data_IF_666562687056
#
_entry.id   IF_666562687056
#
_cell.length_a   1.000
_cell.length_b   1.000
_cell.length_c   1.000
_cell.angle_alpha   90.00
_cell.angle_beta   90.00
_cell.angle_gamma   90.00
#
_symmetry.space_group_name_H-M   'P 1'
#
loop_
_entity.id
_entity.type
_entity.pdbx_description
1 polymer ?
#
# COMPACT_ATOMS: atom_id res chain seq x y z
N UNK A 1 -4.43 -15.88 -9.88
CA UNK A 1 -4.58 -14.50 -11.05
C UNK A 1 -5.83 -14.03 -10.80
N UNK A 2 -7.36 -14.37 -10.36
CA UNK A 2 -8.51 -14.03 -10.78
C UNK A 2 -8.88 -13.06 -9.26
N UNK A 3 -8.03 -13.39 -8.28
CA UNK A 3 -7.86 -12.31 -6.56
C UNK A 3 -6.76 -11.56 -7.05
N UNK A 4 -6.05 -11.28 -7.80
CA UNK A 4 -4.75 -10.54 -7.95
C UNK A 4 -5.46 -9.60 -8.97
N UNK A 5 -6.07 -9.96 -9.63
CA UNK A 5 -7.06 -8.82 -10.82
C UNK A 5 -8.24 -8.38 -10.01
N UNK A 6 -8.61 -9.06 -9.51
CA UNK A 6 -9.83 -8.38 -8.37
C UNK A 6 -9.12 -6.99 -7.67
N UNK A 7 -8.29 -7.52 -6.63
CA UNK A 7 -7.40 -6.90 -6.09
C UNK A 7 -6.86 -4.68 -6.66
N UNK A 8 -6.54 -5.61 -7.78
CA UNK A 8 -6.11 -4.29 -8.41
C UNK A 8 -6.96 -3.21 -9.20
N UNK A 9 -7.96 -3.81 -9.50
CA UNK A 9 -9.10 -3.60 -10.18
C UNK A 9 -10.05 -2.56 -9.00
N UNK A 10 -9.86 -3.14 -7.39
CA UNK A 10 -11.00 -2.33 -6.32
C UNK A 10 -9.79 -1.25 -5.79
N UNK A 11 -8.34 -1.16 -6.31
CA UNK A 11 -7.51 -0.36 -5.63
C UNK A 11 -7.24 0.68 -7.19
N UNK A 12 -7.59 1.16 -8.05
CA UNK A 12 -7.50 1.57 -8.88
C UNK A 12 -8.60 2.48 -8.99
N UNK A 13 -9.73 1.27 -8.77
CA UNK A 13 -11.77 1.99 -8.57
C UNK A 13 -11.52 3.06 -7.19
N UNK A 14 -10.69 2.70 -6.11
CA UNK A 14 -10.21 3.70 -4.98
C UNK A 14 -9.84 4.72 -5.53
N UNK A 15 -8.82 4.81 -6.17
CA UNK A 15 -7.54 5.90 -6.65
C UNK A 15 -8.26 6.99 -7.02
N UNK A 16 -9.39 6.47 -7.79
CA UNK A 16 -9.95 7.39 -8.68
C UNK A 16 -10.90 7.62 -8.12
N UNK A 17 -11.89 7.20 -7.28
CA UNK A 17 -12.65 7.48 -5.95
C UNK A 17 -12.23 8.89 -5.35
N UNK A 18 -10.83 8.45 -4.84
CA UNK A 18 -10.42 9.44 -3.89
C UNK A 18 -10.12 11.00 -4.86
N UNK A 19 -9.96 10.73 -6.42
CA UNK A 19 -9.25 11.82 -7.05
C UNK A 19 -10.85 12.40 -7.57
N UNK A 20 -11.73 12.12 -7.43
CA UNK A 20 -13.73 12.93 -7.48
C UNK A 20 -13.92 13.15 -6.03
N UNK A 21 -14.27 13.74 -5.24
CA UNK A 21 -14.77 14.19 -4.50
C UNK A 21 -16.42 14.49 -4.62
N UNK A 22 -17.18 13.98 -4.22
CA UNK A 22 -18.53 13.90 -4.03
C UNK A 22 -18.79 15.31 -2.67
N UNK A 23 -20.11 15.76 -3.34
CA UNK A 23 -20.61 17.16 -1.81
C UNK A 23 -20.46 15.87 -0.63
N UNK A 24 -21.04 15.00 -0.38
CA UNK A 24 -21.46 14.20 0.42
C UNK A 24 -20.33 13.18 1.17
N UNK A 25 -19.04 13.29 0.59
CA UNK A 25 -18.32 13.05 1.10
C UNK A 25 -16.93 13.81 1.50
N UNK A 26 -17.15 15.12 1.16
CA UNK A 26 -16.71 16.28 1.71
C UNK A 26 -16.24 16.64 3.23
N UNK A 27 -17.20 16.43 4.42
CA UNK A 27 -17.20 16.33 5.43
C UNK A 27 -16.35 15.14 5.98
N UNK A 28 -16.65 13.95 5.41
CA UNK A 28 -15.19 12.80 5.99
C UNK A 28 -13.81 12.82 5.95
N UNK A 29 -14.07 13.40 4.14
CA UNK A 29 -12.81 13.81 3.94
C UNK A 29 -12.06 14.98 4.20
N UNK A 30 -12.87 15.40 5.10
CA UNK A 30 -11.85 16.80 5.95
C UNK A 30 -11.40 16.84 6.96
N UNK A 31 -11.98 15.36 7.59
CA UNK A 31 -11.52 14.62 8.82
C UNK A 31 -10.79 13.54 8.46
N UNK A 32 -9.46 13.66 8.24
CA UNK A 32 -8.53 12.37 8.21
C UNK A 32 -8.55 11.58 9.22
N UNK A 33 -9.10 11.87 10.47
CA UNK A 33 -9.19 10.52 10.90
C UNK A 33 -10.04 9.70 11.63
N UNK A 34 -11.14 10.20 10.90
CA UNK A 34 -12.69 9.85 10.52
C UNK A 34 -12.36 8.51 9.17
N UNK A 35 -11.84 9.53 8.39
CA UNK A 35 -11.41 8.37 6.95
C UNK A 35 -10.41 7.06 7.18
N UNK A 36 -9.54 7.54 7.71
CA UNK A 36 -8.90 6.36 8.02
C UNK A 36 -9.66 5.10 9.02
N UNK A 37 -10.19 5.49 10.11
CA UNK A 37 -10.84 5.05 10.90
C UNK A 37 -11.71 4.49 9.74
N UNK A 38 -12.85 4.94 8.59
CA UNK A 38 -13.54 4.17 7.80
C UNK A 38 -12.64 2.87 7.03
N UNK A 39 -11.55 2.82 6.66
CA UNK A 39 -10.43 2.12 6.25
C UNK A 39 -10.31 0.88 7.10
N UNK A 40 -9.73 1.39 8.03
CA UNK A 40 -9.27 0.35 9.40
C UNK A 40 -10.48 -0.81 10.00
N UNK A 41 -12.06 0.03 9.70
CA UNK A 41 -12.80 -1.04 10.40
C UNK A 41 -13.36 -1.92 9.10
N UNK A 42 -13.07 -1.49 8.32
CA UNK A 42 -13.47 -2.38 6.84
C UNK A 42 -12.31 -3.60 6.75
N UNK A 43 -11.05 -3.14 7.06
CA UNK A 43 -9.60 -3.81 7.07
C UNK A 43 -9.33 -4.55 8.03
N UNK A 44 -10.34 -4.33 9.38
CA UNK A 44 -10.50 -5.29 10.35
C UNK A 44 -11.68 -6.51 10.00
N UNK A 45 -12.62 -5.99 9.86
CA UNK A 45 -13.64 -7.19 9.65
C UNK A 45 -12.70 -8.12 8.66
N UNK A 46 -12.46 -7.32 7.84
CA UNK A 46 -12.41 -8.43 6.86
C UNK A 46 -11.14 -9.49 7.27
N UNK A 47 -10.28 -9.09 8.04
CA UNK A 47 -8.54 -9.39 8.85
C UNK A 47 -9.52 -10.67 9.58
N UNK A 48 -10.16 -9.97 10.34
CA UNK A 48 -10.71 -10.78 11.51
C UNK A 48 -11.43 -12.08 10.85
N UNK A 49 -11.94 -11.86 10.03
CA UNK A 49 -12.89 -13.04 9.50
C UNK A 49 -12.04 -13.75 8.78
N UNK A 50 -10.53 -13.56 7.76
CA UNK A 50 -10.04 -14.63 7.34
C UNK A 50 -8.74 -15.14 8.76
N UNK A 51 -8.34 -14.48 9.80
CA UNK A 51 -7.85 -15.38 10.76
C UNK A 51 -8.89 -16.26 11.96
N UNK A 52 -9.86 -15.40 11.37
CA UNK A 52 -11.12 -16.59 12.36
C UNK A 52 -11.07 -17.98 11.74
N UNK A 53 -11.14 -17.80 10.52
CA UNK A 53 -10.99 -19.48 9.23
C UNK A 53 -9.64 -19.83 9.46
N UNK A 54 -8.39 -19.07 9.45
CA UNK A 54 -7.21 -19.75 9.78
C UNK A 54 -7.26 -20.64 10.90
N UNK A 55 -7.48 -20.16 12.24
CA UNK A 55 -7.41 -20.37 13.65
C UNK A 55 -8.73 -21.84 13.80
N UNK A 56 -9.57 -21.57 12.88
CA UNK A 56 -10.39 -22.74 12.74
C UNK A 56 -10.32 -24.26 11.95
N UNK A 57 -9.33 -23.92 11.19
CA UNK A 57 -8.35 -24.97 10.15
C UNK A 57 -7.50 -25.01 10.56
N UNK A 58 -6.45 -24.46 11.09
CA UNK A 58 -4.85 -24.83 11.15
C UNK A 58 -4.70 -24.62 12.86
N UNK A 59 -3.39 -24.80 13.62
CA UNK A 59 -2.96 -25.28 14.85
C UNK A 59 -2.37 -23.60 15.08
N UNK A 60 -2.71 -22.80 14.68
CA UNK A 60 -1.98 -21.41 14.50
C UNK A 60 -1.73 -20.71 16.25
N UNK A 61 -0.97 -20.63 16.38
CA UNK A 61 -0.62 -19.81 17.99
C UNK A 61 0.09 -18.62 18.11
N UNK A 62 -0.75 -17.35 18.91
CA UNK A 62 -0.18 -16.52 19.04
C UNK A 62 1.12 -16.21 19.59
N UNK A 63 1.87 -15.93 19.17
CA UNK A 63 3.31 -15.87 19.91
C UNK A 63 3.24 -14.33 20.31
N UNK A 64 3.26 -14.28 21.83
CA UNK A 64 2.98 -12.93 22.10
C UNK A 64 4.36 -12.68 22.83
N UNK A 65 5.52 -11.78 22.76
CA UNK A 65 6.69 -10.73 22.82
C UNK A 65 6.85 -9.47 22.44
N UNK A 66 8.19 -8.59 22.84
CA UNK A 66 8.30 -7.72 22.05
C UNK A 66 8.21 -7.84 20.30
N UNK A 67 8.76 -9.27 19.71
CA UNK A 67 8.78 -9.18 18.33
C UNK A 67 7.43 -8.77 18.08
N UNK A 68 6.78 -9.62 18.40
CA UNK A 68 4.97 -9.29 17.78
C UNK A 68 4.58 -7.65 18.12
N UNK A 69 4.54 -7.03 19.26
CA UNK A 69 4.84 -5.91 19.47
C UNK A 69 5.52 -4.44 19.44
N UNK A 70 6.96 -4.97 18.78
CA UNK A 70 7.26 -4.41 17.26
C UNK A 70 7.25 -4.33 16.21
N UNK A 71 6.81 -5.55 15.52
CA UNK A 71 6.13 -5.71 14.19
C UNK A 71 4.63 -4.76 14.40
N UNK A 72 3.99 -5.35 15.32
CA UNK A 72 2.64 -4.06 15.40
C UNK A 72 2.77 -3.01 15.50
N UNK A 73 3.64 -2.21 16.06
CA UNK A 73 4.00 -0.50 15.75
C UNK A 73 4.68 -0.55 14.99
N UNK A 74 5.45 -0.92 13.96
CA UNK A 74 6.02 -0.99 12.74
C UNK A 74 4.69 -0.67 11.70
N UNK A 75 4.22 -1.70 11.68
CA UNK A 75 3.16 -1.85 10.65
C UNK A 75 1.93 -0.42 11.25
N UNK A 76 1.67 -0.44 12.02
CA UNK A 76 0.21 0.41 12.39
C UNK A 76 1.73 2.01 11.99
N UNK A 77 2.48 2.00 12.53
CA UNK A 77 3.28 3.65 12.05
C UNK A 77 3.49 3.84 10.69
N UNK A 78 4.38 3.11 10.22
CA UNK A 78 4.94 3.20 9.07
C UNK A 78 3.69 2.95 7.60
N UNK A 79 3.27 1.49 7.21
CA UNK A 79 2.52 1.83 6.34
C UNK A 79 1.08 1.79 6.57
N UNK A 80 0.49 1.46 7.66
CA UNK A 80 -0.49 2.00 7.83
C UNK A 80 -1.18 3.85 7.93
N UNK A 81 -0.37 4.45 8.47
CA UNK A 81 -0.27 5.55 9.36
C UNK A 81 0.28 6.68 8.40
N UNK A 82 1.07 6.34 8.44
CA UNK A 82 2.08 6.91 7.55
C UNK A 82 2.58 7.35 5.91
N UNK A 83 2.22 5.97 5.12
CA UNK A 83 2.25 5.83 3.87
C UNK A 83 0.83 6.04 3.17
N UNK A 84 -0.09 5.77 3.89
CA UNK A 84 -1.52 6.11 3.10
C UNK A 84 -1.81 7.32 3.72
N UNK A 85 -1.43 8.11 4.62
CA UNK A 85 -1.31 9.85 4.51
C UNK A 85 -0.91 10.51 3.81
N UNK A 86 0.74 9.91 3.36
CA UNK A 86 1.61 10.22 2.22
C UNK A 86 0.88 10.40 0.52
N UNK A 87 0.59 9.08 0.68
CA UNK A 87 -0.35 8.59 -1.13
C UNK A 87 -1.70 9.27 -0.53
N UNK A 88 -2.04 9.45 -0.18
CA UNK A 88 -3.98 10.54 -0.03
C UNK A 88 -3.30 11.77 -0.28
N UNK A 89 -2.51 12.45 0.03
CA UNK A 89 -1.86 13.99 0.21
C UNK A 89 -1.28 13.87 -1.31
N UNK A 90 -0.58 12.83 -1.64
CA UNK A 90 0.12 12.57 -2.94
C UNK A 90 -0.63 12.77 -3.93
N UNK A 91 -2.22 12.12 -4.11
CA UNK A 91 -3.11 11.69 -4.79
C UNK A 91 -3.93 12.66 -5.07
N UNK A 92 -4.06 13.80 -3.92
CA UNK A 92 -5.34 15.01 -3.82
C UNK A 92 -4.46 16.03 -4.51
N UNK A 93 -2.71 15.75 -4.44
CA UNK A 93 -2.29 17.40 -5.31
C UNK A 93 -1.89 16.67 -6.46
N UNK A 94 -1.36 16.00 -7.17
CA UNK A 94 -1.07 14.92 -8.28
C UNK A 94 -2.14 14.35 -9.26
N UNK A 95 -2.89 13.83 -8.89
CA UNK A 95 -3.48 13.45 -9.11
C UNK A 95 -3.31 11.84 -9.54
N UNK A 96 -4.49 10.91 -9.67
CA UNK A 96 -4.45 9.57 -9.42
C UNK A 96 -3.83 9.33 -10.65
N UNK A 97 -3.25 9.65 -11.86
CA UNK A 97 -2.18 9.17 -13.27
C UNK A 97 -0.99 9.11 -12.90
N UNK A 98 -0.69 10.33 -12.20
CA UNK A 98 0.90 10.80 -11.22
C UNK A 98 1.33 10.05 -10.66
N UNK A 99 0.57 9.86 -9.61
CA UNK A 99 0.61 9.30 -8.38
C UNK A 99 0.91 7.87 -8.61
N UNK A 100 0.10 6.97 -9.86
CA UNK A 100 0.63 5.80 -10.27
C UNK A 100 1.56 5.27 -11.18
N UNK A 101 2.81 6.61 -11.34
CA UNK A 101 3.79 6.42 -11.88
C UNK A 101 4.84 6.05 -10.68
N UNK A 102 4.41 7.11 -9.39
CA UNK A 102 5.35 7.07 -8.33
C UNK A 102 5.50 5.29 -7.93
N UNK A 103 4.34 4.81 -8.16
CA UNK A 103 3.89 3.10 -7.43
C UNK A 103 5.30 2.16 -8.13
N UNK A 104 5.40 2.27 -9.53
CA UNK A 104 6.76 1.67 -10.09
C UNK A 104 7.78 1.93 -9.62
N UNK A 105 7.97 3.31 -8.71
CA UNK A 105 9.58 2.95 -8.36
C UNK A 105 9.25 2.02 -7.14
N UNK A 106 8.30 1.60 -6.49
CA UNK A 106 8.23 0.93 -5.01
C UNK A 106 9.65 -0.37 -5.17
N UNK A 107 9.53 -0.78 -6.61
CA UNK A 107 10.72 -1.89 -6.23
C UNK A 107 12.12 -1.87 -6.59
N UNK A 108 12.06 -0.66 -6.75
CA UNK A 108 13.68 -0.08 -6.77
C UNK A 108 13.78 0.54 -5.20
N UNK A 109 12.90 1.24 -4.54
CA UNK A 109 13.05 1.01 -3.00
C UNK A 109 13.24 0.05 -2.60
N UNK A 110 12.18 -0.96 -2.45
CA UNK A 110 12.33 -2.08 -1.79
C UNK A 110 13.93 -2.96 -1.78
N UNK A 111 14.56 -2.84 -3.07
CA UNK A 111 15.89 -3.25 -3.45
C UNK A 111 16.98 -2.80 -3.06
N UNK A 112 16.70 -1.35 -3.01
CA UNK A 112 17.91 -0.67 -2.00
C UNK A 112 17.31 -0.54 -0.54
N UNK A 113 16.55 -0.69 0.12
CA UNK A 113 16.26 -1.04 1.55
C UNK A 113 16.57 -2.56 1.95
N UNK A 114 16.63 -3.19 0.62
CA UNK A 114 16.97 -4.90 0.97
C UNK A 114 18.34 -4.83 1.03
N UNK A 115 19.02 -4.13 0.01
CA UNK A 115 20.74 -3.86 0.54
C UNK A 115 21.22 -3.36 1.33
N UNK A 116 20.24 -2.86 2.03
CA UNK A 116 21.17 -1.26 2.87
C UNK A 116 20.72 -2.42 4.25
N UNK A 117 19.52 -2.49 4.53
CA UNK A 117 19.44 -3.21 5.85
C UNK A 117 19.08 -4.81 5.69
N UNK A 118 19.11 -5.62 5.22
CA UNK A 118 19.49 -6.92 5.14
C UNK A 118 20.76 -7.48 4.57
N UNK A 119 21.58 -6.36 4.06
CA UNK A 119 22.88 -6.79 3.51
C UNK A 119 22.55 -7.67 2.00
N UNK A 120 21.41 -7.87 1.54
CA UNK A 120 21.34 -8.47 0.04
C UNK A 120 21.38 -7.49 -1.30
N UNK A 121 22.81 -8.18 -1.54
CA UNK A 121 22.81 -7.26 -3.05
C UNK A 121 22.08 -7.27 -4.08
N UNK A 122 21.65 -6.46 -4.76
CA UNK A 122 21.10 -6.57 -5.89
C UNK A 122 20.89 -7.41 -7.11
N UNK A 123 20.56 -8.33 -7.44
CA UNK A 123 21.12 -9.60 -8.86
C UNK A 123 21.04 -8.81 -10.04
N UNK A 124 21.43 -8.61 -11.32
CA UNK A 124 21.27 -8.55 -12.89
C UNK A 124 20.12 -8.07 -13.28
N UNK A 125 19.29 -9.15 -12.66
CA UNK A 125 17.63 -8.65 -12.83
C UNK A 125 17.03 -7.63 -12.24
N UNK A 126 17.39 -6.97 -11.19
CA UNK A 126 16.95 -5.82 -10.63
C UNK A 126 17.25 -4.95 -11.05
N UNK A 127 18.42 -5.06 -11.99
CA UNK A 127 19.23 -3.60 -12.86
C UNK A 127 18.17 -3.73 -14.02
N UNK A 128 17.93 -4.82 -14.36
CA UNK A 128 16.84 -4.90 -15.96
C UNK A 128 15.65 -4.48 -15.65
N UNK A 129 15.06 -4.61 -14.44
CA UNK A 129 13.65 -4.16 -13.73
C UNK A 129 13.82 -2.90 -13.46
N UNK A 130 14.89 -2.26 -12.96
CA UNK A 130 15.04 -0.86 -12.67
C UNK A 130 15.42 -0.27 -14.04
N UNK A 131 15.90 -0.78 -14.98
CA UNK A 131 16.21 -0.02 -16.25
C UNK A 131 14.85 0.15 -17.66
N UNK A 132 13.78 -0.93 -17.24
CA UNK A 132 12.21 -1.44 -17.58
C UNK A 132 11.22 -0.18 -17.22
N UNK A 133 11.43 -0.13 -15.54
CA UNK A 133 10.63 0.61 -14.70
C UNK A 133 10.84 2.50 -15.20
N UNK A 134 12.30 3.16 -15.49
CA UNK A 134 12.46 3.91 -16.11
C UNK A 134 12.39 4.21 -17.38
N UNK A 135 12.76 3.18 -18.04
CA UNK A 135 12.03 3.34 -19.54
C UNK A 135 10.74 3.74 -19.95
N UNK A 136 9.90 2.89 -19.00
CA UNK A 136 8.44 3.31 -18.76
C UNK A 136 7.79 4.49 -18.51
N UNK A 137 8.56 5.34 -17.36
CA UNK A 137 8.61 6.54 -17.19
C UNK A 137 8.45 7.40 -18.00
N UNK A 138 9.93 7.44 -18.46
CA UNK A 138 10.26 8.28 -19.22
C UNK A 138 9.33 8.31 -20.74
N UNK A 139 9.03 7.36 -21.40
CA UNK A 139 7.75 7.00 -22.33
C UNK A 139 6.82 7.39 -21.75
N UNK A 140 6.36 7.61 -21.18
CA UNK A 140 4.84 7.66 -20.15
C UNK A 140 4.53 9.39 -20.10
N UNK A 141 5.69 9.99 -19.79
CA UNK A 141 5.56 11.12 -19.54
C UNK A 141 6.23 12.35 -20.79
N UNK A 142 6.57 11.45 -21.61
CA UNK A 142 6.44 12.23 -23.15
C UNK A 142 5.64 12.75 -23.51
N UNK A 143 3.96 12.26 -23.28
CA UNK A 143 2.93 12.54 -23.89
C UNK A 143 2.04 12.92 -22.61
#
# INVERSE_FOLDING_TARGET
DVYVLLASMAWAYYSWLLARPTPESAPIRADWAAFLLGQIVFGLVWSLAFASVEWGLTDARLHWGWPLAAALVFIACGPALLAYRSWGAGVGRAGPAVAGFFINLTPLFTALLSSSVLGEAPKLFHGLAFALIVLGIVLSSRR
#
